data_IF_670679390048
#
_entry.id   IF_670679390048
#
_cell.length_a   1.000
_cell.length_b   1.000
_cell.length_c   1.000
_cell.angle_alpha   90.00
_cell.angle_beta   90.00
_cell.angle_gamma   90.00
#
_symmetry.space_group_name_H-M   'P 1'
#
loop_
_entity.id
_entity.type
_entity.pdbx_description
1 polymer ?
#
# COMPACT_ATOMS: atom_id res chain seq x y z
N UNK A 1 -15.69 4.60 13.88
CA UNK A 1 -14.42 4.73 13.17
C UNK A 1 -13.82 5.59 12.73
N UNK A 2 -12.89 6.26 12.74
CA UNK A 2 -12.58 7.68 11.70
C UNK A 2 -11.91 6.65 10.11
N UNK A 3 -12.52 6.71 9.48
CA UNK A 3 -11.83 6.37 8.58
C UNK A 3 -11.00 8.22 7.63
N UNK A 4 -9.46 7.74 7.15
CA UNK A 4 -9.60 8.65 6.07
C UNK A 4 -9.74 9.33 5.29
N UNK A 5 -10.33 10.59 5.09
CA UNK A 5 -11.07 11.31 3.89
C UNK A 5 -9.68 11.02 2.98
N UNK A 6 -9.34 11.26 2.40
CA UNK A 6 -8.16 10.57 1.48
C UNK A 6 -6.85 9.38 1.74
N UNK A 7 -6.91 8.50 1.06
CA UNK A 7 -5.53 7.28 0.76
C UNK A 7 -3.89 8.59 0.45
N UNK A 8 -3.40 7.99 1.42
CA UNK A 8 -2.26 8.26 1.40
C UNK A 8 -1.04 7.60 1.23
N UNK A 9 0.57 7.87 0.60
CA UNK A 9 1.61 7.59 0.84
C UNK A 9 2.43 7.86 1.54
N UNK A 10 3.09 6.46 1.95
CA UNK A 10 3.78 6.28 3.25
C UNK A 10 5.10 5.54 3.17
N UNK A 11 6.19 6.08 4.20
CA UNK A 11 7.05 5.17 4.38
C UNK A 11 6.99 3.98 5.35
N UNK A 12 6.99 2.59 5.09
CA UNK A 12 6.78 1.84 6.45
C UNK A 12 8.34 1.30 6.40
N UNK A 13 8.92 1.96 7.88
CA UNK A 13 10.26 1.51 8.43
C UNK A 13 10.72 0.53 8.93
N UNK A 14 9.49 -0.27 9.44
CA UNK A 14 9.83 -2.19 9.68
C UNK A 14 9.79 -2.66 8.59
N UNK A 15 8.76 -2.51 7.43
CA UNK A 15 8.81 -3.33 5.88
C UNK A 15 9.97 -2.48 5.01
N UNK A 16 10.55 -1.73 5.14
CA UNK A 16 11.35 -0.91 4.15
C UNK A 16 10.95 -0.82 3.27
N UNK A 17 9.46 -0.50 3.14
CA UNK A 17 8.84 -0.20 1.72
C UNK A 17 7.73 0.74 2.03
N UNK A 18 7.58 1.55 0.44
CA UNK A 18 6.49 2.04 0.37
C UNK A 18 5.07 1.61 0.50
N UNK A 19 4.34 1.93 1.35
CA UNK A 19 2.27 1.82 2.10
C UNK A 19 1.77 2.69 1.22
N UNK A 20 0.53 2.35 0.71
CA UNK A 20 -0.52 2.83 0.75
C UNK A 20 -1.54 3.14 1.75
N UNK A 21 -1.36 4.13 2.48
CA UNK A 21 -2.29 3.94 4.29
C UNK A 21 -3.49 4.66 3.79
N UNK A 22 -4.64 3.64 4.08
CA UNK A 22 -5.83 3.90 3.66
C UNK A 22 -6.99 4.11 5.13
N UNK A 23 -6.41 3.28 5.67
CA UNK A 23 -7.62 3.45 6.85
C UNK A 23 -6.65 3.75 8.46
N UNK A 24 -7.45 4.50 9.18
CA UNK A 24 -7.00 4.91 10.61
C UNK A 24 -7.64 4.50 11.70
N UNK A 25 -7.27 3.58 12.31
CA UNK A 25 -7.26 2.66 13.32
C UNK A 25 -7.62 2.97 14.77
N UNK A 26 -6.57 4.38 15.05
CA UNK A 26 -6.44 4.91 16.63
C UNK A 26 -4.82 5.35 16.70
N UNK A 27 -4.36 3.98 17.16
CA UNK A 27 -2.82 3.94 17.48
C UNK A 27 -2.31 3.30 16.08
N UNK A 28 -2.98 2.58 15.16
CA UNK A 28 -2.39 2.10 14.02
C UNK A 28 -2.97 2.62 12.45
N UNK A 29 -2.39 2.09 11.69
CA UNK A 29 -2.51 2.81 10.77
C UNK A 29 -3.20 0.88 9.81
N UNK A 30 -4.42 1.11 8.26
CA UNK A 30 -4.63 0.12 7.69
C UNK A 30 -4.23 0.62 6.19
N UNK A 31 -3.08 -0.73 6.07
CA UNK A 31 -2.18 -0.19 4.73
C UNK A 31 -2.16 -1.12 3.86
N UNK A 32 -1.50 -1.20 2.53
CA UNK A 32 -1.39 -2.10 1.78
C UNK A 32 -0.01 -1.99 1.55
N UNK A 33 1.15 -2.73 1.38
CA UNK A 33 2.37 -2.44 1.28
C UNK A 33 2.39 -2.69 -0.66
N UNK A 34 3.78 -2.45 -0.71
CA UNK A 34 4.31 -2.34 -2.43
C UNK A 34 5.56 -2.66 -2.70
N UNK A 35 5.52 -3.31 -3.47
CA UNK A 35 6.75 -4.25 -3.72
C UNK A 35 7.22 -4.28 -5.09
N UNK A 36 8.35 -4.62 -5.06
CA UNK A 36 8.83 -5.36 -6.65
C UNK A 36 8.69 -6.85 -6.86
N UNK A 37 8.51 -7.58 -6.00
CA UNK A 37 8.36 -8.97 -5.80
C UNK A 37 6.98 -9.08 -6.56
N UNK A 38 7.07 -10.44 -6.96
CA UNK A 38 6.39 -10.97 -7.81
C UNK A 38 5.44 -12.13 -6.58
N UNK A 39 6.30 -12.20 -5.54
CA UNK A 39 6.09 -13.19 -4.84
C UNK A 39 6.77 -12.81 -3.02
N UNK A 40 5.56 -12.57 -2.25
CA UNK A 40 6.08 -12.84 -0.80
C UNK A 40 5.52 -13.81 0.55
N UNK A 41 6.16 -14.39 1.00
CA UNK A 41 6.21 -15.82 1.59
C UNK A 41 5.11 -16.62 0.88
N UNK A 42 5.64 -17.14 0.01
CA UNK A 42 4.93 -18.29 -0.71
C UNK A 42 3.61 -17.21 -1.64
N UNK A 43 3.29 -16.27 -1.04
CA UNK A 43 1.92 -15.64 -1.67
C UNK A 43 2.28 -14.87 -3.04
N UNK A 44 1.02 -15.07 -4.08
CA UNK A 44 1.73 -14.59 -5.08
C UNK A 44 0.65 -12.96 -4.70
N UNK A 45 2.05 -11.84 -5.62
CA UNK A 45 1.55 -10.40 -5.03
C UNK A 45 0.53 -10.16 -6.59
N UNK A 46 -0.12 -8.86 -6.18
CA UNK A 46 -0.87 -8.58 -7.55
C UNK A 46 -0.17 -7.50 -8.14
N UNK A 47 0.35 -7.85 -9.51
CA UNK A 47 0.59 -6.78 -10.02
C UNK A 47 -0.09 -5.82 -9.97
N UNK A 48 0.37 -4.92 -10.58
CA UNK A 48 0.15 -3.10 -10.65
C UNK A 48 -0.05 -2.89 -12.36
N UNK A 49 -0.95 -2.60 -13.09
CA UNK A 49 -1.18 -1.85 -14.38
C UNK A 49 0.05 -0.78 -14.78
N UNK A 50 0.18 -0.30 -13.63
CA UNK A 50 1.54 0.92 -13.60
C UNK A 50 1.97 1.52 -12.42
N UNK A 51 2.84 1.70 -12.59
CA UNK A 51 3.55 1.77 -10.98
C UNK A 51 2.96 3.31 -10.42
N UNK A 52 3.05 3.30 -9.20
CA UNK A 52 2.95 4.11 -8.79
C UNK A 52 3.72 5.20 -8.26
N UNK A 53 4.80 4.93 -8.66
CA UNK A 53 6.06 6.06 -8.76
C UNK A 53 5.88 5.95 -10.31
N UNK A 54 5.65 7.02 -11.10
CA UNK A 54 5.52 7.24 -12.33
C UNK A 54 7.57 7.67 -12.89
N UNK A 55 7.55 7.49 -12.15
CA UNK A 55 9.15 7.59 -12.85
C UNK A 55 10.05 6.64 -12.97
N UNK A 56 9.33 5.25 -12.10
CA UNK A 56 9.74 3.79 -12.22
C UNK A 56 9.07 3.37 -13.08
N UNK A 57 10.13 2.89 -14.04
CA UNK A 57 9.41 1.97 -15.10
C UNK A 57 9.64 0.70 -14.86
N UNK A 58 9.83 0.03 -13.22
CA UNK A 58 9.97 -0.76 -12.77
C UNK A 58 8.76 -1.55 -12.87
N UNK A 59 8.25 -2.90 -12.72
CA UNK A 59 7.03 -3.57 -12.41
C UNK A 59 7.01 -3.48 -11.07
N UNK A 60 5.49 -3.22 -10.51
CA UNK A 60 5.05 -3.30 -9.63
C UNK A 60 4.28 -4.32 -8.74
N UNK A 61 4.09 -4.30 -7.76
CA UNK A 61 3.50 -5.34 -7.09
C UNK A 61 2.57 -4.87 -5.92
N UNK A 62 1.23 -5.16 -5.34
CA UNK A 62 1.49 -5.04 -3.87
C UNK A 62 1.01 -6.13 -3.67
N UNK A 63 0.73 -6.58 -1.92
CA UNK A 63 0.23 -7.68 -1.54
C UNK A 63 -1.07 -7.60 -1.51
N UNK A 64 -1.77 -8.72 -1.55
CA UNK A 64 -2.99 -9.14 -1.96
C UNK A 64 -3.80 -8.91 -0.76
N UNK A 65 -3.85 -8.52 0.52
CA UNK A 65 -4.45 -8.27 1.64
C UNK A 65 -3.59 -7.30 1.87
N UNK A 66 -4.21 -6.34 2.89
CA UNK A 66 -4.43 -5.00 3.73
C UNK A 66 -3.35 -5.82 5.01
N UNK A 67 -2.58 -5.12 5.48
CA UNK A 67 -1.82 -4.91 6.55
C UNK A 67 -2.62 -3.96 7.95
N UNK A 68 -1.97 -4.13 9.32
CA UNK A 68 -1.74 -3.21 9.94
C UNK A 68 -0.29 -2.96 10.71
N UNK A 69 -0.31 -1.40 11.01
CA UNK A 69 1.21 -1.47 11.70
C UNK A 69 1.04 -0.21 13.08
N UNK A 70 1.87 0.21 13.74
CA UNK A 70 1.83 1.37 14.68
C UNK A 70 1.92 2.34 14.32
N UNK A 71 1.17 3.42 13.90
CA UNK A 71 1.64 4.85 13.25
C UNK A 71 2.68 5.24 13.32
N UNK A 72 3.48 5.02 14.56
CA UNK A 72 4.77 5.08 14.51
C UNK A 72 5.94 4.50 13.65
N UNK A 73 5.56 3.45 13.39
CA UNK A 73 6.97 2.83 12.18
C UNK A 73 6.42 3.83 10.31
N UNK A 74 5.73 4.66 10.53
CA UNK A 74 5.19 5.39 9.41
C UNK A 74 5.98 6.92 8.78
N UNK A 75 6.43 7.15 8.28
CA UNK A 75 6.77 8.40 7.66
C UNK A 75 6.27 9.20 6.79
N UNK A 76 5.55 9.81 6.35
CA UNK A 76 5.34 10.98 5.46
C UNK A 76 6.55 11.21 5.05
N UNK A 77 6.75 10.12 3.46
CA UNK A 77 7.82 10.85 2.97
C UNK A 77 7.13 11.15 1.71
N UNK A 78 7.95 12.21 0.94
CA UNK A 78 7.31 13.01 -0.37
C UNK A 78 7.49 11.94 -1.73
N UNK A 79 7.10 11.22 -1.43
CA UNK A 79 6.93 10.09 -2.56
C UNK A 79 6.02 10.59 -3.63
N UNK A 80 6.78 10.81 -4.93
CA UNK A 80 6.04 11.12 -5.80
C UNK A 80 4.69 10.07 -6.78
N UNK A 81 4.77 9.22 -5.59
CA UNK A 81 3.56 8.35 -5.68
C UNK A 81 2.16 8.41 -5.86
N UNK A 82 1.45 8.01 -6.92
CA UNK A 82 0.31 8.62 -7.61
C UNK A 82 -0.67 7.27 -7.59
N UNK A 83 -1.61 7.07 -7.13
CA UNK A 83 -3.05 5.84 -7.53
C UNK A 83 -3.10 6.28 -9.43
N UNK A 84 -2.95 5.63 -10.19
CA UNK A 84 -3.54 5.45 -11.33
C UNK A 84 -4.47 4.55 -11.90
N UNK A 85 -5.57 5.32 -12.20
CA UNK A 85 -6.84 5.09 -12.34
C UNK A 85 -7.25 3.58 -12.76
N UNK A 86 -6.52 2.77 -13.90
CA UNK A 86 -5.95 1.58 -14.02
C UNK A 86 -6.10 0.65 -12.58
N UNK A 87 -5.39 1.08 -11.97
CA UNK A 87 -5.30 0.64 -10.05
C UNK A 87 -5.97 0.28 -9.11
N UNK A 88 -7.04 1.67 -9.49
CA UNK A 88 -7.80 1.73 -8.41
C UNK A 88 -8.85 0.56 -7.89
N UNK A 89 -9.53 0.26 -8.97
CA UNK A 89 -10.49 -1.12 -8.77
C UNK A 89 -9.32 -2.39 -8.35
N UNK A 90 -8.29 -2.26 -8.30
CA UNK A 90 -7.58 -3.21 -7.92
C UNK A 90 -7.11 -3.29 -6.01
N UNK A 91 -7.40 -2.15 -6.24
CA UNK A 91 -6.70 -1.08 -4.56
C UNK A 91 -7.84 -1.44 -3.61
N UNK A 92 -9.29 -1.05 -4.56
CA UNK A 92 -10.37 -1.45 -4.03
C UNK A 92 -10.83 -2.61 -3.25
N UNK A 93 -10.28 -3.52 -4.06
CA UNK A 93 -11.02 -5.25 -3.84
C UNK A 93 -9.99 -5.46 -2.93
N UNK A 94 -9.01 -4.76 -3.00
CA UNK A 94 -7.43 -5.27 -1.79
C UNK A 94 -8.01 -4.94 -0.68
N UNK A 95 -8.63 -3.53 -0.16
CA UNK A 95 -8.80 -2.96 0.98
C UNK A 95 -10.48 -3.92 1.97
N UNK A 96 -11.37 -4.38 1.00
CA UNK A 96 -12.36 -5.24 1.27
C UNK A 96 -11.85 -6.18 1.95
N UNK A 97 -11.15 -6.74 2.18
CA UNK A 97 -9.93 -8.18 2.48
C UNK A 97 -9.27 -8.00 3.87
N UNK A 98 -10.17 -9.02 4.78
CA UNK A 98 -9.60 -9.20 6.27
C UNK A 98 -7.87 -8.47 6.27
N UNK A 99 -7.36 -8.10 7.29
CA UNK A 99 -6.47 -7.36 7.43
C UNK A 99 -5.42 -8.71 7.87
N UNK A 100 -4.41 -8.65 7.77
CA UNK A 100 -3.83 -10.30 7.59
C UNK A 100 -2.42 -9.58 8.46
#
# INVERSE_FOLDING_TARGET
MPRLKRSKFMFNHRSKHPALVYDDLGKEYGYISITHSKKTHNVKNIELKENFNREDKLKSYILPYPKKDKKKVFTNEKTKMVIGSKNRRIIEKVKKRPYK
#
